data_IF_906797787352
#
_entry.id   IF_906797787352
#
_cell.length_a   1.000
_cell.length_b   1.000
_cell.length_c   1.000
_cell.angle_alpha   90.00
_cell.angle_beta   90.00
_cell.angle_gamma   90.00
#
_symmetry.space_group_name_H-M   'P 1'
#
loop_
_entity.id
_entity.type
_entity.pdbx_description
1 polymer ?
#
# COMPACT_ATOMS: atom_id res chain seq x y z
N UNK A 1 -0.12 21.33 5.90
CA UNK A 1 1.30 20.73 5.01
C UNK A 1 2.15 21.06 5.61
N UNK A 2 2.88 22.03 6.35
CA UNK A 2 4.33 22.28 6.35
C UNK A 2 4.86 22.04 7.60
N UNK A 3 3.90 21.52 8.57
CA UNK A 3 4.14 20.94 9.90
C UNK A 3 4.67 19.47 9.57
N UNK A 4 3.77 18.72 8.26
CA UNK A 4 4.26 17.89 8.37
C UNK A 4 5.39 17.52 7.67
N UNK A 5 6.31 18.39 6.53
CA UNK A 5 7.07 18.38 6.31
C UNK A 5 8.50 18.40 7.36
N UNK A 6 8.11 19.50 7.99
CA UNK A 6 8.99 19.49 9.14
C UNK A 6 9.19 18.37 10.17
N UNK A 7 8.04 17.53 10.48
CA UNK A 7 7.86 16.20 11.45
C UNK A 7 8.45 14.89 10.74
N UNK A 8 8.31 15.22 9.50
CA UNK A 8 8.71 14.31 8.60
C UNK A 8 10.71 14.59 8.37
N UNK A 9 10.89 15.95 8.39
CA UNK A 9 12.87 15.75 8.13
C UNK A 9 13.40 15.72 10.04
N UNK A 10 12.51 15.78 10.82
CA UNK A 10 13.10 15.16 11.91
C UNK A 10 13.22 14.57 12.53
N UNK A 11 11.82 13.57 12.10
CA UNK A 11 11.97 11.84 12.05
C UNK A 11 11.44 11.14 10.78
N UNK A 12 12.05 10.78 10.19
CA UNK A 12 11.84 10.17 8.69
C UNK A 12 11.54 8.63 8.93
N UNK A 13 11.67 8.05 9.84
CA UNK A 13 11.67 6.57 10.36
C UNK A 13 10.21 6.36 10.53
N UNK A 14 10.08 7.46 11.71
CA UNK A 14 8.45 7.62 12.57
C UNK A 14 7.34 8.25 11.62
N UNK A 15 8.18 9.38 11.00
CA UNK A 15 7.10 10.38 10.53
C UNK A 15 6.66 9.82 8.95
N UNK A 16 7.59 8.87 8.39
CA UNK A 16 7.80 8.98 6.60
C UNK A 16 6.22 7.83 6.28
N UNK A 17 5.90 7.01 7.07
CA UNK A 17 4.94 6.05 7.13
C UNK A 17 3.38 7.18 7.31
N UNK A 18 3.17 7.98 7.87
CA UNK A 18 2.22 8.82 7.89
C UNK A 18 2.03 9.71 6.71
N UNK A 19 3.35 10.05 6.72
CA UNK A 19 3.19 11.01 4.96
C UNK A 19 2.98 10.40 3.95
N UNK A 20 3.49 9.52 3.95
CA UNK A 20 4.04 8.54 2.10
C UNK A 20 1.93 8.03 2.14
N UNK A 21 1.70 7.56 3.88
CA UNK A 21 0.04 7.38 3.45
C UNK A 21 -0.95 8.57 2.88
N UNK A 22 -1.05 9.62 3.78
CA UNK A 22 -1.57 10.74 3.12
C UNK A 22 -1.14 11.58 2.19
N UNK A 23 0.24 11.54 1.80
CA UNK A 23 0.17 12.04 0.76
C UNK A 23 0.54 11.32 -0.73
N UNK A 24 0.78 10.39 -0.47
CA UNK A 24 1.65 9.69 -1.84
C UNK A 24 0.20 8.58 -2.14
N UNK A 25 -0.53 7.67 -1.27
CA UNK A 25 -1.29 6.91 -1.11
C UNK A 25 -2.84 7.87 -1.30
N UNK A 26 -2.80 9.05 -0.58
CA UNK A 26 -4.18 10.30 -1.10
C UNK A 26 -5.41 9.42 0.24
N UNK A 27 -4.48 8.28 1.48
CA UNK A 27 -5.96 8.57 2.55
C UNK A 27 -6.22 9.51 3.23
N UNK A 28 -7.38 9.68 3.52
CA UNK A 28 -7.62 11.13 4.45
C UNK A 28 -6.94 10.88 5.72
N UNK A 29 -6.37 12.06 5.91
CA UNK A 29 -6.06 12.39 7.38
C UNK A 29 -6.84 12.27 8.08
N UNK A 30 -7.34 11.34 9.28
CA UNK A 30 -8.14 11.26 10.33
C UNK A 30 -8.64 12.54 10.49
N UNK A 31 -7.11 13.22 11.85
CA UNK A 31 -7.09 14.77 12.50
C UNK A 31 -8.20 16.02 11.55
N UNK A 32 -7.74 15.91 10.02
CA UNK A 32 -8.11 16.69 8.92
C UNK A 32 -9.53 16.49 9.57
N UNK A 33 -10.35 15.65 8.83
CA UNK A 33 -11.66 15.48 8.45
C UNK A 33 -12.40 16.36 9.88
N UNK A 34 -11.69 16.90 10.79
CA UNK A 34 -12.72 17.74 11.93
C UNK A 34 -12.23 19.19 11.50
N UNK A 35 -11.49 19.75 10.58
CA UNK A 35 -11.42 20.92 10.05
C UNK A 35 -11.57 20.78 8.36
N UNK A 36 -12.67 21.72 8.60
CA UNK A 36 -13.16 22.02 7.09
C UNK A 36 -12.11 23.02 5.77
N UNK A 37 -10.82 23.13 6.56
CA UNK A 37 -10.19 24.06 5.97
C UNK A 37 -8.89 23.28 5.35
N UNK A 38 -8.79 21.87 6.46
CA UNK A 38 -7.65 21.21 5.80
C UNK A 38 -7.93 20.45 5.14
N UNK A 39 -7.26 20.38 3.14
CA UNK A 39 -7.57 19.63 2.22
C UNK A 39 -7.19 18.20 2.63
N UNK A 40 -6.48 17.30 3.54
CA UNK A 40 -6.08 16.35 3.90
C UNK A 40 -7.50 15.36 4.48
N UNK A 41 -8.39 15.92 5.13
CA UNK A 41 -9.26 15.50 5.03
C UNK A 41 -10.27 15.47 4.39
N UNK A 42 -10.19 15.67 3.11
CA UNK A 42 -10.44 15.25 1.80
C UNK A 42 -9.89 14.82 0.81
N UNK A 43 -8.70 14.32 0.65
CA UNK A 43 -8.38 13.54 0.05
C UNK A 43 -8.83 12.11 0.27
N UNK A 44 -8.58 10.90 -1.29
CA UNK A 44 -9.49 9.73 -1.49
C UNK A 44 -8.48 9.41 -2.75
N UNK A 45 -8.19 8.08 -2.64
CA UNK A 45 -7.24 7.33 -3.28
C UNK A 45 -8.27 6.86 -4.60
N UNK A 46 -9.37 6.62 -4.08
CA UNK A 46 -10.31 6.47 -5.25
C UNK A 46 -10.53 7.42 -6.35
N UNK A 47 -10.69 8.48 -5.60
CA UNK A 47 -10.88 10.45 -6.69
C UNK A 47 -9.42 10.40 -6.91
N UNK A 48 -8.50 10.12 -6.31
CA UNK A 48 -6.86 10.62 -6.80
C UNK A 48 -6.10 9.26 -6.99
N UNK A 49 -6.63 8.67 -7.54
CA UNK A 49 -5.58 7.25 -8.15
C UNK A 49 -4.63 7.80 -8.88
N UNK A 50 -5.04 8.70 -10.00
CA UNK A 50 -4.01 9.63 -11.23
C UNK A 50 -3.12 10.43 -10.39
N UNK A 51 -3.17 10.78 -9.01
CA UNK A 51 -2.12 11.05 -8.69
C UNK A 51 -0.78 10.17 -8.07
N UNK A 52 -1.15 9.40 -7.47
CA UNK A 52 -0.95 7.94 -7.24
C UNK A 52 0.35 7.58 -8.23
N UNK A 53 1.84 8.48 -7.65
CA UNK A 53 3.29 7.48 -8.40
C UNK A 53 4.07 7.12 -8.11
N UNK A 54 4.22 5.85 -8.44
CA UNK A 54 5.88 5.13 -7.94
C UNK A 54 6.92 6.03 -8.29
N UNK A 55 6.79 6.73 -9.55
CA UNK A 55 7.81 7.49 -9.76
C UNK A 55 8.26 8.77 -9.01
N UNK A 56 7.57 9.31 -7.75
CA UNK A 56 7.70 10.18 -7.33
C UNK A 56 8.13 9.36 -5.64
N UNK A 57 7.41 7.99 -5.15
CA UNK A 57 7.05 7.33 -4.36
C UNK A 57 9.06 6.71 -4.36
N UNK A 58 9.92 6.16 -5.42
CA UNK A 58 10.84 5.77 -5.13
C UNK A 58 11.90 6.78 -4.76
N UNK A 59 12.22 7.48 -5.86
CA UNK A 59 13.04 9.13 -4.78
C UNK A 59 12.93 9.84 -3.62
N UNK A 60 12.03 9.59 -3.50
CA UNK A 60 11.57 9.62 -1.68
C UNK A 60 11.89 8.19 -0.48
N UNK A 61 11.99 7.57 -0.97
CA UNK A 61 12.47 6.00 -0.49
C UNK A 61 13.95 6.12 -0.26
N UNK A 62 14.55 6.24 -1.83
CA UNK A 62 15.89 6.13 -1.92
C UNK A 62 16.38 7.36 -0.57
N UNK A 63 15.85 8.75 -0.96
CA UNK A 63 16.58 10.07 -0.55
C UNK A 63 16.08 10.36 0.97
N UNK A 64 15.33 10.17 1.08
CA UNK A 64 14.42 10.55 2.34
C UNK A 64 14.62 9.62 3.50
N UNK A 65 14.10 8.75 3.33
CA UNK A 65 14.05 7.55 3.93
C UNK A 65 15.21 6.34 4.19
N UNK A 66 15.83 6.61 3.02
CA UNK A 66 17.27 5.61 2.84
C UNK A 66 17.41 4.33 2.77
N UNK A 67 15.81 4.03 2.22
CA UNK A 67 15.66 2.64 2.14
C UNK A 67 16.51 2.04 1.07
N UNK A 68 17.11 0.63 1.44
CA UNK A 68 17.74 -0.34 0.63
C UNK A 68 17.11 -0.66 -0.80
N UNK A 69 18.29 -0.47 -2.12
CA UNK A 69 17.29 -0.41 -3.01
C UNK A 69 16.86 -1.45 -3.52
N UNK A 70 16.94 -2.76 -3.79
CA UNK A 70 16.99 -3.97 -3.59
C UNK A 70 15.52 -3.99 -2.67
N UNK A 71 15.43 -3.95 -1.49
CA UNK A 71 13.88 -3.75 -0.83
C UNK A 71 13.10 -2.98 -2.07
N UNK A 72 13.42 -1.69 -1.84
CA UNK A 72 12.25 -1.02 -3.20
C UNK A 72 11.90 -1.75 -4.14
N UNK A 73 12.94 -2.45 -4.95
CA UNK A 73 12.92 -3.30 -6.31
C UNK A 73 12.07 -4.21 -6.00
N UNK A 74 12.35 -4.61 -4.58
CA UNK A 74 11.44 -6.18 -4.24
C UNK A 74 9.91 -5.75 -3.96
N UNK A 75 9.41 -4.42 -3.26
CA UNK A 75 8.37 -3.95 -3.18
C UNK A 75 7.44 -3.76 -3.94
N UNK A 76 8.50 -3.18 -5.28
CA UNK A 76 7.67 -2.46 -6.46
C UNK A 76 7.33 -3.71 -7.53
N UNK A 77 8.13 -4.90 -7.48
CA UNK A 77 7.52 -5.87 -8.33
C UNK A 77 6.36 -6.95 -7.39
N UNK A 78 6.54 -6.89 -5.89
CA UNK A 78 5.19 -7.55 -5.38
C UNK A 78 4.27 -6.71 -5.38
N UNK A 79 4.37 -5.21 -5.78
CA UNK A 79 3.09 -4.15 -6.27
C UNK A 79 2.57 -4.70 -7.58
N UNK A 80 3.62 -4.83 -8.56
CA UNK A 80 3.14 -5.49 -9.91
C UNK A 80 2.55 -6.77 -10.05
N UNK A 81 3.20 -7.75 -8.96
CA UNK A 81 2.50 -8.62 -9.43
C UNK A 81 1.38 -8.91 -8.32
N UNK A 82 1.14 -8.25 -7.60
CA UNK A 82 -0.28 -8.18 -7.12
C UNK A 82 -1.42 -7.27 -7.91
N UNK A 83 -1.02 -6.86 -8.53
CA UNK A 83 -1.98 -6.00 -9.70
C UNK A 83 -2.38 -6.62 -10.81
N UNK A 84 -1.17 -7.56 -11.24
CA UNK A 84 -1.88 -8.32 -12.42
C UNK A 84 -2.81 -9.18 -11.87
N UNK A 85 -2.32 -9.92 -10.81
CA UNK A 85 -2.85 -10.89 -9.91
C UNK A 85 -5.11 -10.31 -10.25
N UNK A 86 -4.37 -9.54 -9.58
CA UNK A 86 -6.08 -9.10 -9.21
C UNK A 86 -7.02 -8.66 -10.48
N UNK A 87 -6.09 -7.88 -11.69
CA UNK A 87 -6.48 -7.63 -13.00
C UNK A 87 -7.42 -9.10 -13.75
N UNK A 88 -6.65 -9.98 -13.84
CA UNK A 88 -6.27 -11.51 -14.13
C UNK A 88 -7.86 -12.20 -13.06
N UNK A 89 -7.57 -12.86 -12.05
CA UNK A 89 -8.55 -13.27 -11.30
C UNK A 89 -9.97 -12.09 -11.30
N UNK A 90 -9.95 -10.50 -11.56
CA UNK A 90 -11.19 -10.27 -10.72
C UNK A 90 -11.56 -10.10 -9.44
N UNK A 91 -10.27 -10.27 -8.58
CA UNK A 91 -10.22 -10.46 -7.32
C UNK A 91 -10.76 -9.30 -6.17
N UNK A 92 -11.58 -8.40 -6.41
CA UNK A 92 -11.94 -7.72 -5.74
C UNK A 92 -11.90 -7.44 -4.01
N UNK A 93 -12.11 -9.04 -3.58
CA UNK A 93 -12.13 -9.26 -2.40
C UNK A 93 -11.05 -9.08 -1.85
N UNK A 94 -10.25 -10.16 -2.39
CA UNK A 94 -8.51 -9.91 -2.07
C UNK A 94 -8.45 -8.28 -1.88
N UNK A 95 -8.16 -7.58 -3.07
CA UNK A 95 -8.00 -5.91 -3.02
C UNK A 95 -8.46 -5.46 -2.12
N UNK A 96 -9.69 -5.68 -1.55
CA UNK A 96 -10.13 -4.84 -0.53
C UNK A 96 -9.41 -5.39 1.03
N UNK A 97 -9.69 -6.70 1.06
CA UNK A 97 -9.10 -7.14 2.24
C UNK A 97 -7.41 -6.38 2.43
N UNK A 98 -6.84 -6.77 1.04
CA UNK A 98 -5.12 -6.09 1.51
C UNK A 98 -5.28 -4.48 1.90
N UNK A 99 -6.11 -3.73 1.46
CA UNK A 99 -6.33 -2.42 1.67
C UNK A 99 -6.73 -2.22 3.25
N UNK A 100 -7.58 -2.46 3.63
CA UNK A 100 -8.12 -2.57 5.03
C UNK A 100 -7.50 -3.02 6.16
N UNK A 101 -6.32 -3.98 6.06
CA UNK A 101 -6.10 -5.14 7.20
C UNK A 101 -5.20 -4.36 7.35
N UNK A 102 -4.74 -4.60 9.23
CA UNK A 102 -4.28 -3.64 10.30
C UNK A 102 -2.97 -4.75 11.26
N UNK A 103 -3.54 -6.07 10.63
CA UNK A 103 -2.70 -7.45 11.23
C UNK A 103 -1.63 -7.99 10.80
N UNK A 104 -0.87 -8.37 11.10
CA UNK A 104 0.39 -8.72 10.30
C UNK A 104 -0.40 -10.82 9.98
N UNK A 105 -0.25 -11.18 10.72
CA UNK A 105 -1.29 -12.58 11.08
C UNK A 105 -2.26 -12.69 9.72
N UNK A 106 -3.16 -11.47 9.91
CA UNK A 106 -4.03 -11.62 8.46
C UNK A 106 -3.40 -10.98 7.09
N UNK A 107 -2.43 -10.41 7.21
CA UNK A 107 -2.05 -9.99 6.26
C UNK A 107 -1.30 -11.02 5.30
N UNK A 108 -0.67 -11.77 6.03
CA UNK A 108 0.32 -13.16 6.11
C UNK A 108 -0.62 -14.28 5.33
N UNK A 109 -1.94 -14.25 5.68
CA UNK A 109 -2.87 -14.87 5.48
C UNK A 109 -3.51 -14.77 4.37
N UNK A 110 -4.23 -13.65 3.67
CA UNK A 110 -4.42 -13.15 2.74
C UNK A 110 -3.66 -13.91 1.32
N UNK A 111 -2.35 -13.16 1.64
CA UNK A 111 -1.58 -12.90 0.50
C UNK A 111 -1.24 -14.66 0.05
N UNK A 112 -1.14 -15.50 1.60
CA UNK A 112 -1.06 -17.12 1.29
C UNK A 112 -2.38 -17.72 0.54
N UNK A 113 -2.91 -17.45 0.73
CA UNK A 113 -4.94 -17.78 0.39
C UNK A 113 -4.79 -17.51 -1.06
N UNK A 114 -4.27 -16.27 -1.84
CA UNK A 114 -4.41 -15.12 -2.87
C UNK A 114 -3.50 -16.41 -3.87
N UNK A 115 -2.10 -16.44 -3.41
CA UNK A 115 -1.20 -17.02 -4.05
C UNK A 115 -1.69 -18.48 -4.08
N UNK A 116 -2.01 -19.36 -3.12
CA UNK A 116 -2.16 -20.41 -3.70
C UNK A 116 -3.62 -20.79 -4.14
N UNK A 117 -4.52 -19.67 -4.58
CA UNK A 117 -5.77 -20.01 -5.57
C UNK A 117 -5.06 -19.50 -7.10
N UNK A 118 -4.00 -18.73 -6.95
CA UNK A 118 -3.53 -18.53 -8.20
C UNK A 118 -2.95 -19.80 -8.97
N UNK A 119 -2.25 -20.22 -8.32
CA UNK A 119 -1.11 -21.62 -8.37
C UNK A 119 -2.14 -23.07 -8.17
N UNK A 120 -3.36 -22.87 -8.26
CA UNK A 120 -4.13 -24.11 -8.24
C UNK A 120 -4.90 -23.65 -9.55
N UNK A 121 -4.49 -22.98 -10.46
CA UNK A 121 -4.96 -22.03 -12.09
C UNK A 121 -4.15 -22.59 -12.82
N UNK A 122 -2.73 -22.88 -12.29
CA UNK A 122 -1.63 -23.68 -13.10
C UNK A 122 -0.72 -21.99 -12.98
N UNK A 123 -0.78 -20.86 -12.89
CA UNK A 123 -0.08 -20.13 -12.89
C UNK A 123 1.12 -20.19 -12.02
N UNK A 124 2.37 -19.65 -12.20
CA UNK A 124 3.21 -19.43 -11.09
C UNK A 124 3.17 -18.33 -10.18
N UNK A 125 3.65 -18.92 -8.81
CA UNK A 125 2.88 -18.11 -7.36
C UNK A 125 3.77 -16.86 -7.54
N UNK A 126 3.11 -15.75 -7.88
CA UNK A 126 3.11 -14.60 -7.69
C UNK A 126 4.10 -13.86 -6.03
N UNK A 127 3.71 -15.09 -5.19
CA UNK A 127 4.69 -14.54 -3.83
C UNK A 127 5.77 -15.94 -3.20
N UNK A 128 7.03 -15.94 -3.66
CA UNK A 128 7.85 -16.86 -3.26
C UNK A 128 8.20 -16.35 -1.86
N UNK A 129 9.11 -17.21 -1.03
CA UNK A 129 9.05 -16.70 0.14
C UNK A 129 10.89 -16.14 0.10
N UNK A 130 11.49 -15.69 -0.33
CA UNK A 130 12.58 -14.94 -0.69
C UNK A 130 11.83 -13.45 -0.77
N UNK A 131 10.81 -13.32 -1.63
CA UNK A 131 10.18 -12.22 -2.37
C UNK A 131 9.54 -11.80 -1.05
N UNK A 132 8.75 -12.34 -0.25
CA UNK A 132 7.63 -12.39 0.87
C UNK A 132 9.00 -11.94 2.26
N UNK A 133 9.97 -12.84 2.61
CA UNK A 133 11.09 -12.62 3.58
C UNK A 133 11.52 -10.67 3.14
N UNK A 134 12.05 -10.88 1.88
CA UNK A 134 12.69 -9.25 1.82
C UNK A 134 11.66 -7.91 1.97
N UNK A 135 10.77 -8.20 2.11
CA UNK A 135 9.80 -7.21 2.01
C UNK A 135 9.05 -7.05 3.24
N UNK A 136 8.87 -8.01 3.50
CA UNK A 136 7.64 -8.15 5.01
C UNK A 136 8.67 -8.34 6.43
N UNK A 137 9.49 -9.66 6.55
CA UNK A 137 10.25 -9.74 7.54
C UNK A 137 11.91 -9.80 8.09
N UNK A 138 12.04 -10.24 8.75
CA UNK A 138 13.85 -9.77 9.35
C UNK A 138 14.08 -10.93 10.71
N UNK A 139 14.59 -11.63 9.18
CA UNK A 139 14.87 -12.79 10.14
C UNK A 139 13.66 -13.49 9.79
N UNK A 140 13.84 -15.37 10.29
CA UNK A 140 12.73 -16.17 10.01
C UNK A 140 11.91 -16.14 10.48
N UNK A 141 10.56 -16.07 10.15
CA UNK A 141 9.07 -15.79 10.85
C UNK A 141 9.00 -14.75 11.85
N UNK A 142 9.61 -13.48 11.77
CA UNK A 142 9.52 -12.30 12.27
C UNK A 142 9.41 -10.89 11.63
N UNK A 143 8.29 -10.57 11.96
CA UNK A 143 7.88 -9.08 10.58
C UNK A 143 8.45 -8.18 11.32
N UNK A 144 9.10 -7.53 10.42
CA UNK A 144 9.70 -6.11 10.49
C UNK A 144 8.86 -5.09 11.29
N UNK A 145 9.63 -4.34 11.96
CA UNK A 145 9.05 -3.52 12.84
C UNK A 145 8.17 -2.53 11.79
N UNK A 146 8.52 -1.97 10.48
CA UNK A 146 8.46 -1.11 9.46
C UNK A 146 7.01 -2.14 8.46
N UNK A 147 6.80 -3.15 8.60
CA UNK A 147 5.75 -4.05 7.95
C UNK A 147 4.33 -3.53 7.16
N UNK A 148 3.96 -2.34 7.90
CA UNK A 148 2.75 -1.96 7.73
C UNK A 148 3.44 -0.28 6.80
N UNK A 149 4.47 0.18 6.32
CA UNK A 149 4.91 0.75 5.62
C UNK A 149 5.22 0.06 4.17
N UNK A 150 5.73 -1.17 4.29
CA UNK A 150 6.37 -1.88 3.09
C UNK A 150 4.67 -2.40 2.37
N UNK A 151 3.55 -2.48 3.33
CA UNK A 151 2.04 -3.09 3.26
C UNK A 151 1.52 -1.59 1.81
N UNK A 152 2.04 -0.55 2.86
CA UNK A 152 1.80 0.68 2.28
C UNK A 152 2.18 0.98 0.65
N UNK A 153 3.43 0.67 0.69
CA UNK A 153 4.32 0.99 -0.54
C UNK A 153 3.64 -0.04 -1.52
N UNK A 154 3.51 -1.14 -0.82
CA UNK A 154 2.63 -2.56 -1.73
C UNK A 154 1.94 -2.02 -2.53
N UNK A 155 0.81 -1.27 -1.37
CA UNK A 155 -0.49 -0.51 -1.92
C UNK A 155 -0.25 0.80 -3.11
N UNK A 156 0.35 1.76 -2.80
CA UNK A 156 0.57 2.70 -4.10
C UNK A 156 1.12 2.11 -5.41
N UNK A 157 2.28 1.25 -5.37
CA UNK A 157 2.42 0.18 -6.47
C UNK A 157 0.94 -0.16 -7.51
N UNK A 158 0.27 -0.89 -6.24
CA UNK A 158 -0.82 -1.85 -6.72
C UNK A 158 -1.99 -0.98 -7.80
N UNK A 159 -1.87 0.26 -7.14
CA UNK A 159 -3.54 1.42 -7.61
C UNK A 159 -2.49 1.76 -8.41
N UNK A 160 -1.30 2.52 -8.81
CA UNK A 160 -0.97 3.07 -9.41
C UNK A 160 -0.98 2.21 -11.27
N UNK A 161 -1.02 0.69 -10.60
CA UNK A 161 -0.91 -0.45 -11.83
C UNK A 161 -2.52 -0.30 -12.29
N UNK A 162 -3.13 -0.99 -11.27
CA UNK A 162 -4.92 -0.68 -11.50
C UNK A 162 -5.58 0.06 -11.96
N UNK A 163 -4.84 1.70 -11.55
CA UNK A 163 -5.11 2.83 -12.50
C UNK A 163 -4.83 2.92 -13.62
N UNK A 164 -3.77 2.49 -14.25
CA UNK A 164 -2.77 2.73 -15.32
C UNK A 164 -3.63 1.54 -16.61
N UNK A 165 -3.94 0.78 -15.96
CA UNK A 165 -4.88 -0.47 -17.15
C UNK A 165 -6.66 -0.28 -16.91
N UNK A 166 -6.86 0.27 -16.05
CA UNK A 166 -8.24 0.54 -16.12
C UNK A 166 -9.04 0.25 -15.26
N UNK A 167 -8.61 -0.76 -14.80
CA UNK A 167 -9.29 -1.91 -13.84
C UNK A 167 -10.20 -1.00 -12.46
N UNK A 168 -9.31 0.04 -11.96
CA UNK A 168 -10.06 0.77 -10.64
C UNK A 168 -11.09 1.52 -11.68
N UNK A 169 -11.20 2.44 -12.86
CA UNK A 169 -11.97 2.82 -13.40
C UNK A 169 -13.43 1.87 -13.76
N UNK A 170 -13.69 0.64 -13.92
CA UNK A 170 -14.30 -0.55 -13.87
C UNK A 170 -14.76 -0.54 -12.66
N UNK A 171 -13.99 -0.70 -11.62
CA UNK A 171 -14.56 -1.26 -10.32
C UNK A 171 -14.46 -0.42 -9.47
N UNK A 172 -14.93 1.20 -9.29
CA UNK A 172 -14.62 1.94 -8.41
C UNK A 172 -15.23 2.07 -6.81
N UNK A 173 -15.76 0.57 -6.80
CA UNK A 173 -16.29 0.56 -5.48
C UNK A 173 -15.36 -0.46 -4.63
N UNK A 174 -14.17 -0.60 -5.57
CA UNK A 174 -13.24 -1.68 -4.87
C UNK A 174 -12.29 -0.96 -3.84
N UNK A 175 -12.29 0.43 -4.36
CA UNK A 175 -11.58 1.08 -2.68
C UNK A 175 -12.68 1.39 -1.62
N UNK A 176 -12.25 0.92 -0.94
CA UNK A 176 -13.46 0.89 0.48
C UNK A 176 -13.12 3.14 0.56
N UNK A 177 -14.39 3.49 0.77
CA UNK A 177 -14.18 4.58 1.34
C UNK A 177 -14.40 4.66 2.74
N UNK A 178 -13.34 5.33 3.44
CA UNK A 178 -13.10 5.22 4.83
C UNK A 178 -14.36 5.70 5.44
N UNK A 179 -15.02 4.47 5.65
CA UNK A 179 -16.36 4.35 6.68
C UNK A 179 -15.93 4.92 8.03
N UNK A 180 -16.60 6.21 8.76
CA UNK A 180 -16.27 6.60 10.05
C UNK A 180 -16.10 5.04 11.28
N UNK A 181 -14.74 4.75 10.90
CA UNK A 181 -14.94 4.27 12.76
C UNK A 181 -15.14 5.07 13.92
N UNK A 182 -16.40 5.22 14.22
CA UNK A 182 -17.35 5.37 15.29
C UNK A 182 -16.45 4.51 16.53
N UNK A 183 -15.89 5.71 16.95
CA UNK A 183 -14.73 4.78 18.34
C UNK A 183 -16.11 4.11 19.53
N UNK A 184 -15.05 2.83 19.64
CA UNK A 184 -15.30 2.71 20.49
C UNK A 184 -14.11 2.23 21.99
#
# INVERSE_FOLDING_TARGET
MYEDLFNLAEDPYRNGRSFIRTYFLREAHRFARKDKTDPRGQYSTRRQAHLISWKLTEPFLRRIMYMDNERIEQIRQLGDALADYIKEQNDKRFFRAFYVEKRYDYLRTILIKANNAYTKHGHAPFLTLDNYISVFEEGEELARKDWRLARDLVLIRMVEQLHKNGWLGAHEDAIPETEEETES
#
